data_IF_119959779270
#
_entry.id   IF_119959779270
#
_cell.length_a   1.000
_cell.length_b   1.000
_cell.length_c   1.000
_cell.angle_alpha   90.00
_cell.angle_beta   90.00
_cell.angle_gamma   90.00
#
_symmetry.space_group_name_H-M   'P 1'
#
loop_
_entity.id
_entity.type
_entity.pdbx_description
1 polymer ?
#
# COMPACT_ATOMS: atom_id res chain seq x y z
N UNK A 1 -66.12 -31.14 -8.36
CA UNK A 1 -65.44 -32.16 -8.31
C UNK A 1 -64.22 -30.75 -8.08
N UNK A 2 -64.22 -30.26 -6.91
CA UNK A 2 -62.88 -28.87 -6.85
C UNK A 2 -61.71 -29.79 -7.32
N UNK A 3 -60.40 -28.92 -7.63
CA UNK A 3 -59.29 -29.21 -7.34
C UNK A 3 -58.29 -27.86 -6.69
N UNK A 4 -58.40 -28.17 -5.91
CA UNK A 4 -57.16 -27.33 -4.65
C UNK A 4 -55.88 -26.51 -5.24
N UNK A 5 -55.67 -25.93 -5.69
CA UNK A 5 -54.54 -25.08 -6.29
C UNK A 5 -53.70 -24.60 -5.28
N UNK A 6 -52.60 -25.28 -4.53
CA UNK A 6 -51.94 -24.54 -3.25
C UNK A 6 -50.92 -23.87 -4.14
N UNK A 7 -50.98 -22.50 -4.39
CA UNK A 7 -49.68 -21.61 -4.85
C UNK A 7 -48.95 -21.65 -3.51
N UNK A 8 -47.76 -22.81 -3.89
CA UNK A 8 -46.39 -22.40 -2.90
C UNK A 8 -45.56 -21.41 -3.42
N UNK A 9 -45.70 -20.34 -2.62
CA UNK A 9 -44.94 -18.61 -2.18
C UNK A 9 -43.15 -19.87 -1.98
N UNK A 10 -42.08 -18.80 -3.30
CA UNK A 10 -40.76 -19.26 -3.23
C UNK A 10 -40.13 -19.07 -2.04
N UNK A 11 -39.88 -19.65 -1.11
CA UNK A 11 -38.85 -19.04 -0.22
C UNK A 11 -37.91 -18.06 -0.74
N UNK A 12 -37.49 -16.53 -0.24
CA UNK A 12 -36.85 -15.38 -1.24
C UNK A 12 -35.25 -16.16 0.13
N UNK A 13 -34.24 -16.35 -0.67
CA UNK A 13 -33.50 -17.46 0.24
C UNK A 13 -32.42 -15.66 0.89
N UNK A 14 -32.16 -15.96 2.27
CA UNK A 14 -31.64 -15.01 2.84
C UNK A 14 -29.67 -14.95 2.34
N UNK A 15 -30.00 -16.12 1.77
CA UNK A 15 -28.38 -16.03 0.86
C UNK A 15 -27.86 -14.49 0.23
N UNK A 16 -28.59 -14.02 -0.74
CA UNK A 16 -28.14 -13.18 -1.48
C UNK A 16 -27.61 -12.09 -0.95
N UNK A 17 -27.97 -11.66 0.71
CA UNK A 17 -27.67 -10.57 1.32
C UNK A 17 -26.62 -10.34 1.86
N UNK A 18 -25.75 -12.10 2.59
CA UNK A 18 -24.28 -12.30 2.71
C UNK A 18 -23.60 -12.30 1.95
N UNK A 19 -23.73 -12.20 0.57
CA UNK A 19 -22.41 -11.71 -0.32
C UNK A 19 -22.10 -10.51 -0.66
N UNK A 20 -22.53 -9.58 0.12
CA UNK A 20 -22.19 -7.87 -0.19
C UNK A 20 -21.79 -7.47 1.62
N UNK A 21 -21.48 -8.10 2.19
CA UNK A 21 -20.25 -7.79 3.58
C UNK A 21 -19.42 -8.04 3.77
N UNK A 22 -18.82 -8.88 3.60
CA UNK A 22 -17.30 -9.55 3.92
C UNK A 22 -16.50 -8.94 2.87
N UNK A 23 -16.26 -7.08 2.70
CA UNK A 23 -15.34 -6.98 1.68
C UNK A 23 -14.69 -5.94 2.74
N UNK A 24 -13.44 -6.18 3.47
CA UNK A 24 -12.57 -5.39 4.73
C UNK A 24 -11.93 -6.17 5.08
N UNK A 25 -10.58 -6.32 4.13
CA UNK A 25 -9.59 -5.02 4.19
C UNK A 25 -9.00 -5.35 5.36
N UNK A 26 -7.93 -6.06 4.63
CA UNK A 26 -6.37 -6.40 5.40
C UNK A 26 -5.38 -5.75 5.31
N UNK A 27 -5.37 -4.40 5.24
CA UNK A 27 -4.25 -3.40 5.35
C UNK A 27 -3.22 -3.42 5.98
N UNK A 28 -1.69 -3.73 5.87
CA UNK A 28 -0.45 -3.93 6.60
C UNK A 28 -0.33 -2.31 6.83
N UNK A 29 -0.17 -2.05 7.82
CA UNK A 29 0.43 -0.55 8.52
C UNK A 29 1.49 -0.96 9.58
N UNK A 30 2.97 -0.28 9.58
CA UNK A 30 3.55 0.18 10.77
C UNK A 30 4.55 1.30 9.71
N UNK A 31 4.51 2.34 10.18
CA UNK A 31 5.19 3.42 10.13
C UNK A 31 4.44 5.54 9.51
N UNK A 32 4.55 5.56 11.05
CA UNK A 32 4.07 6.56 11.47
C UNK A 32 4.65 8.02 11.07
N UNK A 33 4.96 8.23 9.55
CA UNK A 33 5.06 9.62 9.16
C UNK A 33 3.79 10.45 9.39
N UNK A 34 4.56 11.47 9.88
CA UNK A 34 3.30 12.48 10.29
C UNK A 34 2.39 13.05 9.36
N UNK A 35 2.02 12.68 8.15
CA UNK A 35 1.35 13.17 6.95
C UNK A 35 0.07 13.31 7.41
N UNK A 36 -0.79 14.33 6.52
CA UNK A 36 -2.54 14.53 6.74
C UNK A 36 -3.13 13.08 6.46
N UNK A 37 -2.50 12.14 5.93
CA UNK A 37 -3.29 11.09 5.55
C UNK A 37 -3.31 9.92 6.50
N UNK A 38 -2.82 10.29 8.03
CA UNK A 38 -2.71 9.12 8.93
C UNK A 38 -3.78 9.25 9.30
N UNK A 39 -4.86 9.94 9.36
CA UNK A 39 -6.17 10.08 10.30
C UNK A 39 -7.20 9.15 9.63
N UNK A 40 -7.14 8.32 8.29
CA UNK A 40 -7.82 7.65 7.53
C UNK A 40 -7.93 6.07 8.04
N UNK A 41 -7.01 5.69 8.48
CA UNK A 41 -6.21 4.51 8.69
C UNK A 41 -6.18 3.75 9.92
N UNK A 42 -7.49 3.01 10.29
CA UNK A 42 -7.18 2.06 11.63
C UNK A 42 -6.58 1.64 12.19
N UNK A 43 -5.46 1.96 13.12
CA UNK A 43 -4.39 1.10 13.48
C UNK A 43 -4.69 -0.09 13.60
N UNK A 44 -4.48 -1.21 13.12
CA UNK A 44 -4.34 -2.80 13.69
C UNK A 44 -2.98 -3.50 13.38
N UNK A 45 -2.25 -3.68 14.97
CA UNK A 45 -1.37 -4.43 15.16
C UNK A 45 -1.26 -5.14 14.19
N UNK A 46 0.40 -5.46 13.83
CA UNK A 46 0.97 -6.62 13.37
C UNK A 46 0.72 -7.75 14.23
N UNK A 47 -0.33 -8.97 13.59
CA UNK A 47 0.06 -10.46 14.50
C UNK A 47 1.08 -10.66 13.70
N UNK A 48 2.07 -11.38 14.31
CA UNK A 48 3.28 -12.66 13.52
C UNK A 48 2.12 -13.42 13.18
N UNK A 49 3.07 -13.41 11.68
CA UNK A 49 2.16 -14.53 10.24
C UNK A 49 3.34 -16.06 11.06
N UNK A 50 2.53 -17.07 11.40
CA UNK A 50 3.02 -17.88 12.21
C UNK A 50 3.58 -18.77 10.97
N UNK A 51 5.17 -19.08 11.89
CA UNK A 51 6.36 -19.17 10.81
C UNK A 51 6.72 -20.63 10.37
N UNK A 52 5.20 -20.94 10.20
CA UNK A 52 5.01 -22.56 9.51
C UNK A 52 4.31 -22.76 7.74
N UNK A 53 4.37 -21.29 7.73
CA UNK A 53 3.33 -21.65 6.19
C UNK A 53 3.81 -20.99 5.49
N UNK A 54 5.28 -20.36 5.07
CA UNK A 54 5.73 -19.99 3.91
C UNK A 54 6.09 -20.96 2.59
N UNK A 55 5.96 -21.64 3.18
CA UNK A 55 6.48 -23.33 2.22
C UNK A 55 4.96 -22.98 0.98
N UNK A 56 3.97 -22.19 1.23
CA UNK A 56 2.85 -21.90 0.43
C UNK A 56 2.91 -20.63 -0.17
N UNK A 57 3.97 -20.26 -0.72
CA UNK A 57 3.96 -18.84 -1.20
C UNK A 57 4.04 -19.57 -2.92
N UNK A 58 2.48 -19.64 -3.05
CA UNK A 58 1.72 -19.63 -4.41
C UNK A 58 2.71 -18.46 -4.99
N UNK A 59 3.00 -19.00 -6.10
CA UNK A 59 3.91 -18.39 -6.74
C UNK A 59 3.25 -17.23 -7.35
N UNK A 60 3.69 -15.92 -7.75
CA UNK A 60 2.87 -15.19 -8.14
C UNK A 60 2.53 -14.81 -9.47
N UNK A 61 1.55 -15.39 -9.99
CA UNK A 61 1.02 -15.64 -11.47
C UNK A 61 1.41 -13.91 -12.16
N UNK A 62 1.91 -13.92 -13.30
CA UNK A 62 2.24 -12.75 -14.24
C UNK A 62 0.45 -12.02 -14.43
N UNK A 63 -0.38 -12.37 -14.47
CA UNK A 63 -1.54 -11.97 -14.94
C UNK A 63 -2.25 -11.40 -14.24
N UNK A 64 -2.04 -12.19 -12.51
CA UNK A 64 -2.67 -11.96 -11.32
C UNK A 64 -1.81 -10.59 -10.83
N UNK A 65 -0.28 -10.39 -10.85
CA UNK A 65 0.26 -9.05 -10.53
C UNK A 65 -0.25 -8.33 -11.81
N UNK A 66 -0.18 -8.44 -13.20
CA UNK A 66 -0.41 -7.48 -13.95
C UNK A 66 -1.82 -6.93 -13.64
N UNK A 67 -2.75 -7.73 -13.79
CA UNK A 67 -4.20 -7.45 -12.89
C UNK A 67 -4.28 -6.06 -11.90
N UNK A 68 -3.50 -6.86 -11.15
CA UNK A 68 -3.13 -5.67 -10.22
C UNK A 68 -1.95 -4.29 -9.76
N UNK A 69 -1.23 -4.56 -10.67
CA UNK A 69 -0.35 -3.62 -11.11
C UNK A 69 -0.63 -2.90 -12.06
N UNK A 70 -1.24 -2.90 -13.12
CA UNK A 70 -1.53 -1.77 -14.12
C UNK A 70 -2.44 -0.83 -13.57
N UNK A 71 -3.85 -0.99 -12.99
CA UNK A 71 -4.89 -0.07 -12.04
C UNK A 71 -3.93 0.76 -11.31
N UNK A 72 -2.93 0.10 -10.33
CA UNK A 72 -2.02 1.51 -10.17
C UNK A 72 -1.38 2.34 -10.58
N UNK A 73 -0.59 1.77 -11.39
CA UNK A 73 0.18 2.54 -12.37
C UNK A 73 -0.63 3.48 -13.37
N UNK A 74 -2.14 3.11 -13.70
CA UNK A 74 -2.67 3.88 -14.29
C UNK A 74 -3.58 5.05 -12.63
N UNK A 75 -3.42 4.73 -11.67
CA UNK A 75 -3.90 5.62 -10.91
C UNK A 75 -2.51 6.86 -10.66
N UNK A 76 -1.25 6.25 -10.89
CA UNK A 76 0.23 7.00 -11.24
C UNK A 76 -0.28 8.16 -11.97
N UNK A 77 -0.30 7.74 -13.34
CA UNK A 77 -0.43 8.38 -14.29
C UNK A 77 -1.73 9.41 -14.30
N UNK A 78 -2.88 9.45 -13.48
CA UNK A 78 -3.59 10.24 -13.59
C UNK A 78 -3.71 11.26 -12.36
N UNK A 79 -3.07 11.08 -11.57
CA UNK A 79 -2.31 11.76 -10.42
C UNK A 79 -1.38 12.32 -10.57
N UNK A 80 -0.22 12.76 -11.48
CA UNK A 80 0.36 13.03 -12.35
C UNK A 80 -0.55 14.26 -12.78
N UNK A 81 -1.01 13.87 -13.54
CA UNK A 81 -2.28 14.86 -14.59
C UNK A 81 -2.71 15.52 -13.69
N UNK A 82 -3.12 15.11 -12.09
CA UNK A 82 -4.11 16.46 -11.54
C UNK A 82 -2.50 17.17 -10.59
N UNK A 83 -1.51 16.91 -10.46
CA UNK A 83 -1.15 17.44 -10.41
C UNK A 83 0.08 18.59 -11.26
N UNK A 84 -0.09 18.39 -12.49
CA UNK A 84 0.21 19.30 -13.49
C UNK A 84 -0.99 19.96 -13.77
N UNK A 85 -2.51 19.68 -13.76
CA UNK A 85 -3.56 20.39 -13.75
C UNK A 85 -3.62 21.74 -12.51
N UNK A 86 -3.17 21.07 -11.29
CA UNK A 86 -3.39 22.08 -9.94
C UNK A 86 -2.31 23.63 -10.23
N UNK A 87 -1.75 23.59 -11.23
CA UNK A 87 -1.30 24.98 -11.49
C UNK A 87 0.31 25.30 -10.32
N UNK A 88 0.24 24.62 -9.25
CA UNK A 88 0.95 24.54 -8.10
C UNK A 88 2.44 24.70 -8.54
N UNK A 89 3.01 23.96 -9.35
CA UNK A 89 4.51 23.08 -9.74
C UNK A 89 4.73 24.54 -10.90
N UNK A 90 6.13 24.47 -10.55
CA UNK A 90 6.62 25.86 -11.12
C UNK A 90 7.26 24.92 -12.55
N UNK A 91 8.11 25.67 -13.88
CA UNK A 91 8.19 24.90 -14.86
C UNK A 91 9.20 23.61 -14.61
N UNK A 92 10.25 23.89 -13.64
CA UNK A 92 11.08 22.36 -13.53
C UNK A 92 10.03 21.42 -13.36
N UNK A 93 9.39 21.21 -12.53
CA UNK A 93 8.78 20.26 -11.89
C UNK A 93 7.28 20.14 -12.58
N UNK A 94 7.02 20.79 -12.96
CA UNK A 94 5.35 20.26 -14.33
C UNK A 94 6.68 19.80 -15.50
N UNK A 95 7.94 19.57 -16.14
CA UNK A 95 8.48 18.88 -17.18
C UNK A 95 8.98 18.11 -16.26
N UNK A 96 9.26 17.13 -14.97
CA UNK A 96 9.76 16.37 -14.25
C UNK A 96 8.35 15.31 -14.49
N UNK A 97 7.11 16.42 -13.67
CA UNK A 97 6.07 15.74 -13.64
C UNK A 97 5.51 14.70 -15.04
N UNK A 98 5.91 15.45 -16.05
CA UNK A 98 5.22 14.76 -17.57
C UNK A 98 5.79 13.74 -18.04
N UNK A 99 7.37 13.59 -17.48
CA UNK A 99 8.33 12.75 -17.58
C UNK A 99 8.07 11.77 -17.00
N UNK A 100 7.55 12.09 -15.48
CA UNK A 100 7.29 10.81 -14.43
C UNK A 100 5.70 10.14 -14.83
N UNK A 101 4.54 10.87 -15.17
CA UNK A 101 3.60 10.35 -16.30
C UNK A 101 4.01 9.85 -17.14
N UNK A 102 5.20 9.85 -18.06
CA UNK A 102 5.58 8.95 -19.43
C UNK A 102 5.81 7.96 -19.21
N UNK A 103 6.74 7.68 -18.13
CA UNK A 103 6.90 6.13 -17.27
C UNK A 103 6.02 5.82 -16.87
N UNK A 104 5.07 5.74 -15.74
CA UNK A 104 4.41 4.75 -15.73
C UNK A 104 3.17 4.61 -17.08
N UNK A 105 2.75 5.42 -17.68
CA UNK A 105 2.46 4.87 -18.77
C UNK A 105 2.87 3.97 -20.06
N UNK A 106 4.40 3.91 -19.34
CA UNK A 106 5.20 2.94 -20.46
C UNK A 106 5.06 1.72 -19.18
N UNK A 107 4.88 1.58 -18.12
CA UNK A 107 4.87 0.92 -17.27
C UNK A 107 3.11 -0.01 -17.37
N UNK A 108 2.25 1.08 -17.25
CA UNK A 108 1.12 0.52 -17.63
C UNK A 108 0.72 -0.31 -19.12
N UNK A 109 1.30 0.21 -20.36
CA UNK A 109 1.50 -0.65 -21.48
C UNK A 109 2.04 -1.74 -21.52
N UNK A 110 3.78 -2.07 -20.70
CA UNK A 110 4.36 -3.26 -20.59
C UNK A 110 3.58 -4.19 -19.39
N UNK A 111 2.35 -4.01 -18.68
CA UNK A 111 2.12 -4.72 -18.25
C UNK A 111 0.61 -4.98 -18.14
N UNK A 112 -0.23 -4.28 -19.41
CA UNK A 112 -1.18 -4.65 -20.07
C UNK A 112 -0.67 -5.94 -21.28
N UNK A 113 0.59 -5.70 -21.54
CA UNK A 113 0.57 -6.95 -22.70
C UNK A 113 0.67 -8.49 -21.56
N UNK A 114 0.66 -8.47 -20.25
CA UNK A 114 0.72 -9.45 -18.92
C UNK A 114 -0.29 -9.58 -19.10
N UNK A 115 -1.72 -9.31 -19.12
CA UNK A 115 -3.00 -9.21 -18.69
C UNK A 115 -3.60 -10.58 -19.08
N UNK A 116 -4.61 -10.86 -18.63
CA UNK A 116 -5.08 -12.24 -19.11
C UNK A 116 -6.02 -12.01 -20.58
N UNK A 117 -6.35 -12.61 -21.51
CA UNK A 117 -6.93 -11.89 -22.76
C UNK A 117 -8.50 -11.43 -22.10
N UNK A 118 -8.95 -11.76 -21.32
CA UNK A 118 -10.19 -11.72 -21.27
C UNK A 118 -10.55 -10.54 -19.28
N UNK A 119 -9.50 -9.63 -19.31
CA UNK A 119 -9.43 -9.24 -18.37
C UNK A 119 -9.73 -7.68 -18.34
N UNK A 120 -10.31 -7.32 -19.31
CA UNK A 120 -10.92 -6.43 -19.98
C UNK A 120 -9.80 -4.97 -19.82
N UNK A 121 -10.53 -3.77 -20.46
CA UNK A 121 -10.10 -2.28 -20.29
C UNK A 121 -9.50 -2.26 -18.44
N UNK A 122 -8.21 -2.06 -18.56
CA UNK A 122 -7.88 -1.56 -16.88
C UNK A 122 -8.10 0.08 -16.84
N UNK A 123 -8.74 0.15 -15.14
CA UNK A 123 -9.34 1.12 -14.97
C UNK A 123 -7.84 1.51 -13.46
N UNK A 124 -7.73 2.74 -13.66
CA UNK A 124 -7.05 3.44 -12.31
C UNK A 124 -7.77 2.95 -10.98
N UNK A 125 -6.73 2.68 -9.93
CA UNK A 125 -7.09 2.15 -8.82
C UNK A 125 -7.47 3.89 -8.16
N UNK A 126 -9.09 2.87 -7.59
CA UNK A 126 -10.10 4.45 -7.06
C UNK A 126 -9.16 4.89 -6.03
N UNK A 127 -8.64 4.09 -5.05
CA UNK A 127 -8.70 4.57 -3.65
C UNK A 127 -6.75 4.91 -3.40
N UNK A 128 -6.05 4.52 -4.73
CA UNK A 128 -4.82 5.08 -4.58
C UNK A 128 -4.99 6.60 -5.28
N UNK A 129 -5.81 6.69 -6.64
CA UNK A 129 -6.10 7.88 -7.44
C UNK A 129 -6.71 8.83 -6.43
N UNK A 130 -8.02 8.74 -5.60
CA UNK A 130 -8.53 9.34 -4.84
C UNK A 130 -7.55 9.91 -3.55
N UNK A 131 -6.99 8.98 -2.99
CA UNK A 131 -6.15 9.89 -2.04
C UNK A 131 -5.14 10.53 -2.43
N UNK A 132 -4.00 10.18 -3.27
CA UNK A 132 -3.46 11.42 -4.07
C UNK A 132 -3.98 12.38 -4.34
N UNK A 133 -5.15 12.56 -5.34
CA UNK A 133 -5.94 13.71 -5.63
C UNK A 133 -6.36 14.88 -4.71
N UNK A 134 -6.57 14.09 -3.45
CA UNK A 134 -7.15 14.99 -2.14
C UNK A 134 -6.07 15.49 -1.86
N UNK A 135 -4.79 14.88 -1.57
CA UNK A 135 -3.85 15.42 -0.99
C UNK A 135 -3.49 16.53 -1.45
N UNK A 136 -3.16 16.33 -3.40
CA UNK A 136 -3.10 17.39 -3.95
C UNK A 136 -3.48 18.57 -4.22
N UNK A 137 -5.06 18.26 -3.91
CA UNK A 137 -6.11 19.12 -3.95
C UNK A 137 -5.71 20.12 -2.91
N UNK A 138 -5.75 19.55 -1.68
CA UNK A 138 -5.78 20.84 -0.16
C UNK A 138 -4.43 20.69 -0.57
N UNK A 139 -3.01 20.31 -0.81
CA UNK A 139 -2.19 20.94 -1.02
C UNK A 139 -1.80 22.60 -1.14
N UNK A 140 -1.03 23.29 -0.07
CA UNK A 140 -1.00 24.79 -0.27
C UNK A 140 -0.21 25.54 -1.08
N UNK A 141 0.90 24.45 -1.60
CA UNK A 141 2.59 25.08 -2.34
C UNK A 141 2.49 23.81 -2.92
N UNK A 142 3.86 24.02 -3.77
CA UNK A 142 4.42 23.04 -4.71
C UNK A 142 4.91 22.07 -4.04
N UNK A 143 5.67 22.21 -2.81
CA UNK A 143 6.35 21.38 -1.86
C UNK A 143 4.95 20.25 -1.47
N UNK A 144 4.18 20.79 -0.58
CA UNK A 144 3.60 19.99 -0.28
C UNK A 144 2.67 18.98 -1.11
N UNK A 145 2.93 19.29 -2.66
CA UNK A 145 1.95 18.84 -3.97
C UNK A 145 2.86 17.46 -4.16
N UNK A 146 4.55 18.20 -4.43
CA UNK A 146 5.89 17.44 -4.05
C UNK A 146 5.59 16.45 -3.46
N UNK A 147 5.30 16.45 -2.46
CA UNK A 147 4.95 15.24 -0.85
C UNK A 147 4.17 14.54 -1.23
N UNK A 148 3.00 14.74 -2.05
CA UNK A 148 2.09 14.12 -2.17
C UNK A 148 2.47 13.24 -3.47
N UNK A 149 3.09 13.60 -4.81
CA UNK A 149 3.58 12.44 -5.89
C UNK A 149 4.78 11.51 -5.13
N UNK A 150 5.17 11.80 -3.85
CA UNK A 150 6.16 11.34 -2.98
C UNK A 150 5.68 10.04 -2.58
N UNK A 151 4.67 10.55 -1.95
CA UNK A 151 3.50 9.32 -0.98
C UNK A 151 3.22 8.38 -2.00
N UNK A 152 3.02 8.64 -3.44
CA UNK A 152 2.05 7.74 -4.45
C UNK A 152 3.37 6.74 -4.89
N UNK A 153 4.49 7.28 -5.22
CA UNK A 153 5.77 6.43 -5.75
C UNK A 153 6.17 5.88 -4.85
N UNK A 154 6.36 6.05 -3.58
CA UNK A 154 6.11 5.03 -2.28
C UNK A 154 5.85 3.59 -2.49
N UNK A 155 4.51 4.24 -2.44
CA UNK A 155 3.43 2.93 -2.49
C UNK A 155 3.52 2.04 -3.65
N UNK A 156 3.48 2.60 -4.78
CA UNK A 156 3.93 2.13 -6.45
C UNK A 156 5.50 1.20 -5.80
N UNK A 157 6.39 1.60 -5.64
CA UNK A 157 7.79 0.72 -5.31
C UNK A 157 7.35 -0.11 -4.17
N UNK A 158 6.89 0.43 -3.12
CA UNK A 158 6.55 -1.00 -2.45
C UNK A 158 5.95 -1.99 -2.75
N UNK A 159 4.90 -2.03 -3.85
CA UNK A 159 3.97 -2.93 -4.56
C UNK A 159 5.06 -3.30 -5.04
N UNK A 160 6.03 -2.84 -6.56
CA UNK A 160 6.76 -3.46 -6.98
C UNK A 160 8.11 -4.14 -6.37
N UNK A 161 8.30 -4.07 -5.34
CA UNK A 161 9.40 -4.62 -4.22
C UNK A 161 8.53 -5.88 -4.01
N UNK A 162 7.67 -5.83 -3.16
CA UNK A 162 6.69 -7.13 -2.80
C UNK A 162 6.54 -8.06 -3.91
N UNK A 163 6.06 -7.69 -5.53
CA UNK A 163 5.84 -8.85 -6.29
C UNK A 163 7.41 -9.19 -6.54
N UNK A 164 8.73 -8.43 -6.63
CA UNK A 164 9.72 -9.87 -7.12
C UNK A 164 9.89 -10.48 -6.12
N UNK A 165 9.33 -11.10 -5.32
CA UNK A 165 9.49 -11.87 -4.13
C UNK A 165 9.10 -13.65 -4.47
N UNK A 166 7.70 -12.92 -5.15
CA UNK A 166 6.69 -14.31 -5.60
C UNK A 166 6.57 -14.45 -7.85
N UNK A 167 7.37 -12.91 -8.31
CA UNK A 167 6.85 -13.34 -9.52
C UNK A 167 8.65 -14.68 -9.93
N UNK A 168 8.08 -15.32 -10.85
CA UNK A 168 9.21 -16.36 -11.79
C UNK A 168 9.09 -15.70 -12.66
N UNK A 169 8.75 -15.76 -13.87
CA UNK A 169 9.24 -15.02 -15.08
C UNK A 169 10.25 -14.18 -15.04
N UNK A 170 11.20 -14.17 -15.87
CA UNK A 170 12.51 -13.78 -15.43
C UNK A 170 12.43 -12.35 -16.47
N UNK A 171 11.44 -12.28 -17.59
CA UNK A 171 11.49 -11.01 -18.32
C UNK A 171 10.45 -9.90 -17.76
N UNK A 172 9.39 -10.76 -17.12
CA UNK A 172 8.81 -9.61 -15.90
C UNK A 172 9.29 -9.49 -14.58
N UNK A 173 9.78 -9.79 -14.26
CA UNK A 173 10.82 -9.53 -12.97
C UNK A 173 12.05 -8.66 -13.03
N UNK A 174 12.45 -8.50 -14.09
CA UNK A 174 13.71 -7.69 -14.58
C UNK A 174 12.55 -6.20 -15.03
N UNK A 175 11.60 -6.22 -15.55
CA UNK A 175 10.12 -5.32 -15.81
C UNK A 175 10.47 -4.38 -14.31
N UNK A 176 9.62 -5.37 -13.69
CA UNK A 176 9.49 -4.87 -12.34
C UNK A 176 10.34 -4.21 -11.50
N UNK A 177 11.95 -5.04 -11.51
CA UNK A 177 13.05 -4.56 -10.73
C UNK A 177 13.72 -3.08 -11.89
N UNK A 178 13.10 -2.79 -13.17
CA UNK A 178 13.01 -1.83 -13.35
C UNK A 178 12.60 -0.63 -12.86
N UNK A 179 11.16 -1.21 -12.93
CA UNK A 179 9.94 0.06 -12.48
C UNK A 179 10.16 0.36 -11.36
N UNK A 180 10.73 -0.61 -10.42
CA UNK A 180 10.90 -0.10 -8.50
C UNK A 180 12.08 0.55 -8.87
N UNK A 181 13.21 0.45 -9.47
CA UNK A 181 14.23 1.45 -9.50
C UNK A 181 13.95 2.90 -10.13
N UNK A 182 13.29 2.87 -10.96
CA UNK A 182 12.63 4.43 -11.44
C UNK A 182 12.01 4.76 -10.31
N UNK A 183 10.58 4.65 -9.73
CA UNK A 183 10.08 4.74 -9.00
C UNK A 183 10.54 5.23 -7.55
N UNK A 184 11.53 4.44 -7.32
CA UNK A 184 12.35 4.64 -5.91
C UNK A 184 12.93 5.78 -5.59
N UNK A 185 13.49 5.76 -7.03
CA UNK A 185 14.31 7.62 -7.25
C UNK A 185 13.02 8.55 -7.60
N UNK A 186 12.46 8.33 -8.23
CA UNK A 186 11.24 9.54 -8.53
C UNK A 186 10.72 10.04 -6.63
N UNK A 187 10.75 8.97 -6.10
CA UNK A 187 9.94 9.01 -4.53
C UNK A 187 10.80 9.90 -3.81
N UNK A 188 12.39 9.42 -3.94
CA UNK A 188 13.24 9.85 -3.49
C UNK A 188 13.83 11.61 -3.78
N UNK A 189 13.54 11.78 -4.94
CA UNK A 189 13.76 13.01 -5.88
C UNK A 189 12.72 14.37 -5.10
N UNK A 190 11.51 13.12 -5.23
CA UNK A 190 9.95 14.75 -5.06
C UNK A 190 9.99 14.78 -3.54
N UNK A 191 10.42 13.74 -2.89
CA UNK A 191 10.42 13.86 -1.45
C UNK A 191 11.45 14.37 -0.65
N UNK A 192 12.75 14.98 -1.42
CA UNK A 192 13.89 15.51 -1.05
C UNK A 192 13.40 17.13 -1.76
N UNK A 193 12.53 17.34 -2.09
CA UNK A 193 12.15 18.90 -3.33
C UNK A 193 10.85 19.32 -2.13
N UNK A 194 10.17 18.11 -1.94
CA UNK A 194 8.50 18.44 -1.00
C UNK A 194 9.43 18.45 0.29
N UNK A 195 10.73 19.25 0.93
CA UNK A 195 11.88 19.27 2.09
C UNK A 195 11.59 17.82 3.00
N UNK A 196 10.95 16.86 2.85
CA UNK A 196 11.15 15.82 3.47
C UNK A 196 12.60 15.18 4.21
N UNK A 197 12.62 14.93 5.31
CA UNK A 197 13.98 14.69 5.50
C UNK A 197 14.40 13.08 5.21
N UNK A 198 15.85 13.33 4.91
CA UNK A 198 16.31 11.90 4.10
C UNK A 198 16.18 10.53 5.02
N UNK A 199 15.96 10.90 6.07
CA UNK A 199 15.57 9.63 7.15
C UNK A 199 14.12 9.36 7.25
N UNK A 200 13.28 10.28 6.35
CA UNK A 200 11.73 9.63 5.96
C UNK A 200 12.04 9.28 4.85
N UNK A 201 12.90 9.24 3.80
CA UNK A 201 12.91 8.62 2.34
C UNK A 201 13.56 7.55 2.39
N UNK A 202 14.52 7.35 3.78
CA UNK A 202 15.38 5.76 3.72
C UNK A 202 14.05 5.12 3.95
N UNK A 203 13.78 4.02 3.00
CA UNK A 203 13.08 2.19 3.71
C UNK A 203 13.76 1.72 4.67
N UNK A 204 12.84 2.06 5.55
CA UNK A 204 13.46 0.85 7.17
C UNK A 204 14.03 -0.07 6.48
N UNK A 205 14.68 -0.97 7.32
CA UNK A 205 15.23 -2.03 6.51
C UNK A 205 14.46 -3.09 6.43
N UNK A 206 14.43 -3.91 4.68
CA UNK A 206 13.39 -4.84 4.48
C UNK A 206 12.04 -4.29 4.84
N UNK A 207 11.46 -2.78 4.81
CA UNK A 207 10.35 -3.02 4.72
C UNK A 207 9.30 -2.79 3.62
N UNK A 208 8.04 -4.01 4.10
CA UNK A 208 6.98 -3.88 2.73
C UNK A 208 5.82 -2.67 3.42
N UNK A 209 6.43 -1.50 4.19
CA UNK A 209 5.16 -0.78 4.53
C UNK A 209 5.08 -0.46 3.67
N UNK A 210 3.80 0.27 3.13
CA UNK A 210 2.52 0.66 2.15
C UNK A 210 2.56 -0.16 0.46
N UNK A 211 3.04 -1.67 0.55
CA UNK A 211 2.61 -3.17 -0.39
C UNK A 211 0.99 -3.05 0.05
N UNK A 212 0.63 -2.67 -1.34
CA UNK A 212 -0.50 -3.55 -1.05
C UNK A 212 -0.95 -5.03 -1.35
N UNK A 213 -0.85 -5.61 0.06
CA UNK A 213 -0.64 -6.82 -0.07
C UNK A 213 -1.79 -7.68 -0.37
N UNK A 214 -3.01 -7.65 -0.87
CA UNK A 214 -3.93 -8.51 -1.60
C UNK A 214 -3.80 -9.04 -2.63
N UNK A 215 -2.60 -9.91 -2.73
CA UNK A 215 -2.33 -11.01 -3.32
C UNK A 215 -2.56 -12.17 -3.25
N UNK A 216 -3.51 -12.52 -3.75
CA UNK A 216 -4.30 -14.02 -3.22
C UNK A 216 -4.96 -14.22 -2.41
N UNK A 217 -6.08 -14.65 -1.34
CA UNK A 217 -6.64 -15.86 -1.55
C UNK A 217 -8.53 -15.68 -1.50
N UNK A 218 -9.32 -16.06 -1.38
CA UNK A 218 -10.51 -15.99 -1.65
C UNK A 218 -10.57 -16.90 0.10
N UNK A 219 -10.78 -16.21 1.08
CA UNK A 219 -11.12 -16.27 2.60
C UNK A 219 -11.98 -18.08 2.67
N UNK A 220 -10.92 -19.26 3.17
CA UNK A 220 -11.46 -20.17 3.68
C UNK A 220 -11.87 -19.85 4.95
N UNK A 221 -13.50 -20.36 5.38
CA UNK A 221 -13.43 -19.79 6.82
C UNK A 221 -12.87 -20.92 7.86
N UNK A 222 -11.85 -20.71 8.67
CA UNK A 222 -11.20 -21.47 9.80
C UNK A 222 -12.22 -20.61 10.81
N UNK A 223 -12.72 -22.27 11.21
CA UNK A 223 -14.07 -22.26 12.42
C UNK A 223 -12.89 -21.86 13.60
N UNK A 224 -13.66 -20.58 14.56
CA UNK A 224 -13.40 -20.47 16.06
C UNK A 224 -13.32 -21.60 17.03
N UNK A 225 -12.04 -21.80 17.18
CA UNK A 225 -12.12 -22.98 18.31
C UNK A 225 -12.18 -21.46 19.66
N UNK A 226 -13.00 -21.84 20.60
CA UNK A 226 -12.74 -20.68 21.56
C UNK A 226 -11.54 -21.30 22.79
N UNK A 227 -10.98 -20.30 23.45
CA UNK A 227 -10.33 -21.48 24.24
C UNK A 227 -10.59 -21.16 25.97
N UNK A 228 -9.99 -22.09 26.22
CA UNK A 228 -9.96 -22.83 27.41
C UNK A 228 -9.59 -21.68 28.54
N UNK A 229 -10.21 -21.56 29.96
CA UNK A 229 -10.10 -20.98 31.16
C UNK A 229 -8.54 -21.20 31.54
N UNK A 230 -7.80 -20.45 31.34
CA UNK A 230 -6.90 -20.64 32.15
C UNK A 230 -6.25 -19.95 33.51
N UNK A 231 -6.83 -21.07 34.56
CA UNK A 231 -6.91 -20.91 36.15
C UNK A 231 -5.29 -19.65 36.24
N UNK A 232 -5.06 -18.76 37.26
CA UNK A 232 -4.16 -17.65 37.40
C UNK A 232 -3.21 -18.34 38.47
N UNK A 233 -2.04 -18.20 38.99
CA UNK A 233 -1.28 -18.38 39.89
C UNK A 233 -0.75 -16.84 40.98
N UNK A 234 -0.98 -17.07 41.87
CA UNK A 234 -0.27 -15.99 42.75
C UNK A 234 1.09 -16.00 42.97
N UNK A 235 1.41 -14.87 43.13
CA UNK A 235 3.03 -15.01 43.55
C UNK A 235 4.00 -13.03 43.73
N UNK A 236 3.87 -12.60 44.63
CA UNK A 236 4.39 -11.76 44.69
C UNK A 236 6.06 -11.24 44.97
N UNK A 237 6.53 -10.20 44.92
CA UNK A 237 8.21 -9.77 45.19
C UNK A 237 8.57 -8.59 44.54
N UNK A 238 7.98 -7.64 44.95
CA UNK A 238 9.28 -6.68 46.17
C UNK A 238 10.59 -6.12 45.77
N UNK A 239 10.80 -4.86 45.59
CA UNK A 239 12.25 -4.07 45.86
C UNK A 239 12.95 -4.33 44.85
N UNK A 240 13.68 -2.48 43.92
CA UNK A 240 14.31 -2.25 44.70
C UNK A 240 14.60 -0.58 44.02
N UNK A 241 14.91 -0.28 44.51
CA UNK A 241 15.79 1.60 43.73
C UNK A 241 16.74 1.49 43.47
N UNK A 242 16.97 2.83 42.89
CA UNK A 242 18.05 3.97 42.51
C UNK A 242 18.65 3.58 42.13
N UNK A 243 19.38 4.64 40.57
CA UNK A 243 20.33 5.54 40.53
C UNK A 243 20.63 6.49 39.35
N UNK A 244 20.80 7.89 40.53
CA UNK A 244 21.07 8.35 39.42
C UNK A 244 22.76 9.00 38.74
N UNK A 245 22.39 9.76 37.81
CA UNK A 245 23.52 10.48 37.31
C UNK A 245 23.91 10.40 35.91
N UNK A 246 24.48 11.37 35.48
CA UNK A 246 25.51 11.35 34.28
C UNK A 246 24.79 12.58 32.98
N UNK A 247 25.45 13.60 33.34
CA UNK A 247 25.41 14.46 32.48
C UNK A 247 26.84 14.70 31.73
N UNK A 248 26.70 14.98 30.32
CA UNK A 248 27.72 15.27 29.72
C UNK A 248 27.61 16.37 28.98
N UNK A 249 28.09 17.86 29.43
CA UNK A 249 28.10 18.58 28.25
C UNK A 249 29.11 18.56 27.25
N UNK A 250 29.30 18.88 26.06
CA UNK A 250 29.62 19.04 24.81
C UNK A 250 29.93 20.04 23.74
N UNK A 251 31.15 20.43 24.11
CA UNK A 251 31.83 21.70 23.75
C UNK A 251 31.44 22.05 21.81
N UNK A 252 31.22 22.91 21.75
CA UNK A 252 31.79 23.71 20.13
C UNK A 252 33.07 24.10 19.93
N UNK A 253 33.83 23.82 19.19
CA UNK A 253 35.42 24.26 18.33
C UNK A 253 34.50 25.67 17.11
N UNK A 254 35.18 26.48 17.66
CA UNK A 254 35.29 27.29 16.91
C UNK A 254 36.38 27.11 15.70
N UNK A 255 36.07 27.28 14.11
CA UNK A 255 37.54 27.20 13.56
C UNK A 255 37.48 27.96 12.28
N UNK A 256 37.86 29.44 11.91
CA UNK A 256 38.01 30.42 10.76
C UNK A 256 37.70 29.89 9.55
#
# INVERSE_FOLDING_TARGET
MPIDTEATAAPTTRRTFLTRAAVSGALVGVGAAAGPLSLLAPSAGAQDAPEGDLEGTSLLDNATFAAFATPLELAAVQAYQAALDSEQLDTRWQRLALQFQTQHQTAVTALTEELADDAGEATANDIVLSATKTAIDDAADQEEVLVALSDLERTTSATHLYALGGLQDTALVRLVAQVLAVESQQCAVLGRAGDLDLEALTPAAASTDGARTNLSEGAVPTATTAPAPTTAPAGEGSDSEGSAGGGSTETTPAGN
#
